data_IF_019415973165
#
_entry.id   IF_019415973165
#
_cell.length_a   1.000
_cell.length_b   1.000
_cell.length_c   1.000
_cell.angle_alpha   90.00
_cell.angle_beta   90.00
_cell.angle_gamma   90.00
#
_symmetry.space_group_name_H-M   'P 1'
#
loop_
_entity.id
_entity.type
_entity.pdbx_description
1 polymer ?
#
# COMPACT_ATOMS: atom_id res chain seq x y z
N UNK A 1 4.29 -7.22 1.49
CA UNK A 1 4.87 -7.25 0.19
C UNK A 1 6.59 -7.93 0.14
N UNK A 2 7.16 -6.93 1.63
CA UNK A 2 8.54 -7.99 1.67
C UNK A 2 8.89 -9.15 1.69
N UNK A 3 7.91 -9.49 2.49
CA UNK A 3 7.43 -11.00 2.60
C UNK A 3 7.11 -12.26 1.73
N UNK A 4 6.24 -11.45 0.70
CA UNK A 4 5.82 -11.45 -0.68
C UNK A 4 7.05 -11.99 -1.61
N UNK A 5 8.07 -11.07 -1.58
CA UNK A 5 9.26 -11.05 -2.65
C UNK A 5 10.59 -12.15 -2.22
N UNK A 6 10.20 -12.14 -0.78
CA UNK A 6 11.46 -13.13 0.09
C UNK A 6 10.52 -14.68 -0.42
N UNK A 7 9.61 -14.68 -0.45
CA UNK A 7 9.06 -15.92 -0.87
C UNK A 7 8.71 -16.40 -2.22
N UNK A 8 9.25 -15.41 -3.03
CA UNK A 8 9.31 -15.73 -4.44
C UNK A 8 10.67 -16.11 -4.72
N UNK A 9 11.63 -15.43 -3.91
CA UNK A 9 12.62 -15.73 -4.57
C UNK A 9 13.42 -17.10 -4.02
N UNK A 10 12.71 -17.59 -3.36
CA UNK A 10 12.17 -19.14 -2.43
C UNK A 10 11.69 -19.75 -3.70
N UNK A 11 11.25 -19.67 -4.78
CA UNK A 11 10.76 -20.49 -5.23
C UNK A 11 8.95 -20.92 -5.23
N UNK A 12 8.56 -19.63 -4.13
CA UNK A 12 6.78 -20.00 -3.97
C UNK A 12 6.55 -18.25 -4.11
N UNK A 13 5.79 -18.33 -5.12
CA UNK A 13 5.64 -16.82 -5.92
C UNK A 13 4.28 -16.65 -5.33
N UNK A 14 3.18 -17.60 -5.18
CA UNK A 14 2.37 -17.43 -4.83
C UNK A 14 1.35 -16.08 -3.82
N UNK A 15 2.03 -16.15 -2.46
CA UNK A 15 1.90 -14.69 -1.93
C UNK A 15 2.11 -13.96 -2.21
N UNK A 16 3.30 -13.59 -3.01
CA UNK A 16 3.06 -11.94 -3.83
C UNK A 16 2.44 -11.55 -5.15
N UNK A 17 1.94 -13.27 -5.47
CA UNK A 17 1.18 -13.01 -7.07
C UNK A 17 -0.41 -12.43 -6.20
N UNK A 18 -0.95 -13.00 -5.41
CA UNK A 18 -1.92 -12.78 -4.43
C UNK A 18 -1.97 -11.55 -4.13
N UNK A 19 -0.87 -11.03 -3.36
CA UNK A 19 -1.35 -9.43 -3.16
C UNK A 19 -1.39 -8.24 -4.35
N UNK A 20 -0.52 -9.00 -5.25
CA UNK A 20 -0.49 -8.02 -6.50
C UNK A 20 -1.76 -8.06 -7.47
N UNK A 21 -2.62 -8.82 -7.45
CA UNK A 21 -3.69 -9.08 -7.79
C UNK A 21 -5.30 -9.04 -6.85
N UNK A 22 -4.82 -8.93 -5.40
CA UNK A 22 -5.83 -8.81 -4.08
C UNK A 22 -6.95 -7.62 -4.91
N UNK A 23 -6.66 -6.61 -5.18
CA UNK A 23 -7.15 -5.52 -5.96
C UNK A 23 -8.12 -5.53 -6.86
N UNK A 24 -7.88 -7.03 -7.50
CA UNK A 24 -8.72 -7.53 -8.82
C UNK A 24 -10.28 -7.55 -8.28
N UNK A 25 -10.53 -7.77 -7.07
CA UNK A 25 -12.27 -7.90 -6.53
C UNK A 25 -13.15 -6.44 -5.94
N UNK A 26 -11.99 -5.05 -6.56
CA UNK A 26 -12.99 -3.78 -6.00
C UNK A 26 -14.17 -3.63 -6.70
N UNK A 27 -14.50 -4.36 -8.18
CA UNK A 27 -15.43 -4.16 -8.91
C UNK A 27 -16.87 -4.43 -7.93
N UNK A 28 -16.34 -5.60 -7.00
CA UNK A 28 -17.91 -5.54 -6.26
C UNK A 28 -18.13 -4.24 -5.42
N UNK A 29 -16.91 -3.59 -4.90
CA UNK A 29 -17.66 -2.50 -3.91
C UNK A 29 -18.24 -1.40 -5.28
N UNK A 30 -16.99 -1.47 -6.21
CA UNK A 30 -17.60 -0.25 -7.78
C UNK A 30 -19.35 -0.39 -7.61
N UNK A 31 -19.48 -1.81 -8.05
CA UNK A 31 -21.00 -2.20 -8.24
C UNK A 31 -22.22 -1.91 -6.99
N UNK A 32 -21.61 -2.07 -6.07
CA UNK A 32 -22.66 -1.44 -4.69
C UNK A 32 -22.66 0.26 -4.56
N UNK A 33 -21.59 0.46 -5.27
CA UNK A 33 -21.57 2.30 -5.72
C UNK A 33 -22.56 2.39 -6.53
N UNK A 34 -22.67 1.99 -7.73
CA UNK A 34 -23.26 2.07 -8.75
C UNK A 34 -24.78 2.20 -8.15
N UNK A 35 -24.96 1.00 -7.77
CA UNK A 35 -26.60 0.96 -6.94
C UNK A 35 -26.74 1.87 -6.08
N UNK A 36 -25.86 2.77 -5.40
CA UNK A 36 -26.39 3.57 -4.43
C UNK A 36 -25.86 4.65 -5.08
N UNK A 37 -26.34 5.12 -6.42
CA UNK A 37 -25.89 6.51 -7.14
C UNK A 37 -24.95 7.02 -6.83
N UNK A 38 -23.57 6.51 -6.04
CA UNK A 38 -22.40 7.22 -5.69
C UNK A 38 -21.06 7.87 -6.80
N UNK A 39 -20.67 8.85 -7.05
CA UNK A 39 -20.16 8.99 -8.02
C UNK A 39 -18.48 8.14 -7.66
N UNK A 40 -18.36 7.34 -8.77
CA UNK A 40 -16.77 7.06 -8.33
C UNK A 40 -15.96 7.60 -9.71
N UNK A 41 -14.71 8.14 -8.92
CA UNK A 41 -13.74 8.63 -9.38
C UNK A 41 -12.57 7.70 -9.19
N UNK A 42 -12.57 6.71 -10.57
CA UNK A 42 -11.27 6.06 -10.62
C UNK A 42 -10.37 6.85 -11.68
N UNK A 43 -9.23 7.43 -10.74
CA UNK A 43 -8.01 8.38 -11.65
C UNK A 43 -6.97 7.18 -12.05
N UNK A 44 -6.57 7.30 -13.97
CA UNK A 44 -5.84 6.29 -14.13
C UNK A 44 -4.71 7.48 -14.52
N UNK A 45 -3.17 7.02 -14.00
CA UNK A 45 -2.01 8.09 -14.96
C UNK A 45 -1.12 7.29 -15.46
N UNK A 46 -0.68 7.99 -16.94
CA UNK A 46 0.33 7.13 -17.61
C UNK A 46 1.91 7.46 -16.56
N UNK A 47 2.44 6.39 -16.66
CA UNK A 47 3.94 6.01 -15.64
C UNK A 47 4.97 7.56 -15.87
N UNK A 48 5.96 7.83 -14.99
CA UNK A 48 6.85 8.61 -15.39
C UNK A 48 8.17 8.50 -15.14
N UNK A 49 8.93 8.39 -15.49
CA UNK A 49 10.67 8.10 -14.94
C UNK A 49 10.35 8.21 -13.18
N UNK A 50 10.26 9.36 -12.73
CA UNK A 50 9.90 9.68 -11.46
C UNK A 50 9.01 8.43 -10.85
N UNK A 51 7.95 7.73 -11.00
CA UNK A 51 7.09 7.08 -10.83
C UNK A 51 8.14 5.77 -10.66
N UNK A 52 8.56 4.99 -11.66
CA UNK A 52 9.30 4.58 -11.36
C UNK A 52 10.66 4.25 -10.08
N UNK A 53 11.43 5.63 -10.34
CA UNK A 53 12.27 5.82 -9.28
C UNK A 53 11.76 5.96 -8.02
N UNK A 54 10.78 6.12 -8.12
CA UNK A 54 10.17 6.54 -6.89
C UNK A 54 9.74 4.91 -6.21
N UNK A 55 8.88 3.90 -7.24
CA UNK A 55 9.05 2.44 -6.47
C UNK A 55 10.22 1.95 -5.97
N UNK A 56 11.18 2.20 -6.77
CA UNK A 56 12.31 1.83 -6.55
C UNK A 56 12.91 1.97 -4.82
N UNK A 57 13.02 3.04 -5.21
CA UNK A 57 13.68 3.72 -3.40
C UNK A 57 12.55 3.11 -2.65
N UNK A 58 11.06 3.51 -3.08
CA UNK A 58 10.38 2.82 -1.62
C UNK A 58 10.73 1.32 -1.15
N UNK A 59 10.93 0.65 -2.25
CA UNK A 59 11.21 -1.06 -2.16
C UNK A 59 12.41 -1.03 -1.62
N UNK A 60 13.42 -0.26 -1.80
CA UNK A 60 14.68 -0.71 -0.99
C UNK A 60 14.49 -0.28 0.63
N UNK A 61 14.07 1.01 0.50
CA UNK A 61 13.67 1.21 2.10
C UNK A 61 12.99 0.43 2.74
N UNK A 62 11.45 0.14 1.93
CA UNK A 62 11.00 -1.18 2.42
C UNK A 62 11.89 -2.49 3.15
N UNK A 63 12.60 -2.94 2.13
CA UNK A 63 13.48 -4.36 2.27
C UNK A 63 14.20 -3.63 3.91
N UNK A 64 15.26 -2.49 3.62
CA UNK A 64 15.86 -2.14 5.17
C UNK A 64 14.88 -1.99 6.29
N UNK A 65 14.01 -1.71 5.84
CA UNK A 65 13.12 -1.87 7.13
C UNK A 65 12.81 -3.39 7.63
N UNK A 66 12.54 -3.92 7.15
CA UNK A 66 11.99 -5.34 6.90
C UNK A 66 10.76 -5.61 6.75
N UNK A 67 9.80 -4.22 5.96
CA UNK A 67 8.65 -4.57 6.01
C UNK A 67 7.66 -3.26 5.02
N UNK A 68 6.96 -3.71 4.17
CA UNK A 68 6.23 -2.37 3.85
C UNK A 68 5.41 -1.44 4.85
N UNK A 69 4.73 -0.47 4.26
CA UNK A 69 3.85 0.66 5.13
C UNK A 69 3.17 -0.25 5.82
N UNK A 70 2.43 -0.55 5.20
CA UNK A 70 0.90 -2.06 6.09
C UNK A 70 1.57 -2.80 7.21
N UNK A 71 3.00 -3.52 6.71
CA UNK A 71 3.64 -4.20 7.87
C UNK A 71 4.36 -3.30 8.69
N UNK A 72 4.76 -1.90 8.47
CA UNK A 72 5.31 -1.30 9.24
C UNK A 72 4.17 -1.29 10.44
N UNK A 73 2.99 -0.80 10.07
CA UNK A 73 2.27 -0.73 10.97
C UNK A 73 1.52 -1.94 11.71
N UNK A 74 1.44 -2.92 11.19
CA UNK A 74 0.94 -3.89 11.66
C UNK A 74 2.19 -4.65 12.70
N UNK A 75 3.48 -4.29 12.29
CA UNK A 75 4.48 -4.84 13.05
C UNK A 75 4.32 -3.94 14.30
N UNK A 76 4.38 -2.26 14.30
CA UNK A 76 3.53 -1.38 15.62
C UNK A 76 2.76 -1.73 16.22
N UNK A 77 1.83 -2.42 15.85
CA UNK A 77 0.30 -2.94 16.65
C UNK A 77 1.00 -4.22 17.36
N UNK A 78 1.72 -5.10 16.68
CA UNK A 78 2.01 -6.44 17.76
C UNK A 78 3.03 -6.01 18.46
N UNK A 79 3.53 -4.72 19.05
CA UNK A 79 4.63 -4.67 20.24
C UNK A 79 5.79 -3.87 19.41
N UNK A 80 6.00 -3.78 18.10
CA UNK A 80 7.17 -3.58 18.10
C UNK A 80 7.52 -1.98 17.71
N UNK A 81 7.80 -1.48 19.18
CA UNK A 81 7.68 0.09 18.85
C UNK A 81 8.65 0.75 18.25
N UNK A 82 9.66 0.20 17.72
CA UNK A 82 10.91 0.68 16.85
C UNK A 82 10.18 1.24 15.34
N UNK A 83 9.21 1.06 14.81
CA UNK A 83 8.43 1.12 13.48
C UNK A 83 7.87 2.31 13.58
N UNK A 84 7.79 3.09 14.91
CA UNK A 84 7.61 4.78 14.84
C UNK A 84 8.89 5.82 14.53
N UNK A 85 9.51 4.78 14.63
CA UNK A 85 10.56 5.58 13.86
C UNK A 85 10.83 5.46 12.14
N UNK A 86 10.31 4.27 12.17
CA UNK A 86 10.33 4.28 10.79
C UNK A 86 8.73 5.19 10.05
N UNK A 87 7.67 5.53 10.68
CA UNK A 87 6.85 6.28 10.30
C UNK A 87 7.01 7.70 9.82
N UNK A 88 8.16 7.93 11.33
CA UNK A 88 8.12 9.59 11.19
C UNK A 88 9.64 9.33 10.23
N UNK A 89 10.74 8.65 10.32
CA UNK A 89 10.89 9.13 8.86
C UNK A 89 9.89 9.04 7.72
N UNK A 90 9.48 8.34 7.24
CA UNK A 90 7.99 8.34 6.58
C UNK A 90 6.96 9.67 6.33
N UNK A 91 6.77 10.28 7.24
CA UNK A 91 6.44 11.58 7.75
C UNK A 91 7.45 12.72 7.26
N UNK A 92 8.48 12.61 7.72
CA UNK A 92 9.28 14.07 7.59
C UNK A 92 9.42 14.29 5.99
N UNK A 93 9.98 12.68 5.21
CA UNK A 93 10.02 13.08 4.15
C UNK A 93 9.03 13.26 3.12
N UNK A 94 7.56 13.09 3.32
CA UNK A 94 6.29 14.13 2.92
C UNK A 94 6.60 15.40 3.14
N UNK A 95 6.86 15.65 4.90
CA UNK A 95 7.57 17.17 4.70
C UNK A 95 8.09 17.77 3.88
N UNK A 96 9.05 17.42 3.53
CA UNK A 96 10.22 18.10 3.13
C UNK A 96 10.02 18.21 1.63
N UNK A 97 9.57 16.77 0.92
CA UNK A 97 9.87 16.87 -0.86
C UNK A 97 8.36 16.40 -1.16
N UNK A 98 7.15 17.01 -0.69
CA UNK A 98 5.96 16.78 -1.19
C UNK A 98 5.89 18.26 -2.45
N UNK A 99 6.29 19.31 -2.37
CA UNK A 99 6.11 20.16 -2.78
C UNK A 99 7.20 19.92 -4.34
N UNK A 100 8.00 19.55 -3.87
CA UNK A 100 9.02 19.34 -5.28
C UNK A 100 8.74 18.38 -6.28
N UNK A 101 7.27 17.32 -6.03
CA UNK A 101 7.26 16.12 -7.11
C UNK A 101 5.59 16.39 -7.54
N UNK A 102 4.91 17.14 -5.95
CA UNK A 102 3.00 17.29 -6.55
C UNK A 102 2.84 17.51 -7.76
N UNK A 103 3.82 18.34 -8.88
CA UNK A 103 2.95 18.53 -10.21
C UNK A 103 4.08 17.67 -11.32
N UNK A 104 4.99 16.50 -10.79
CA UNK A 104 5.32 16.11 -11.71
C UNK A 104 4.87 14.29 -12.08
N UNK A 105 3.65 14.29 -11.55
CA UNK A 105 2.93 12.90 -11.98
C UNK A 105 2.39 12.99 -13.61
N UNK A 106 2.51 11.94 -13.76
CA UNK A 106 1.91 11.83 -15.05
C UNK A 106 0.49 11.67 -15.63
N UNK A 107 0.51 12.00 -17.12
CA UNK A 107 -1.00 12.45 -17.47
C UNK A 107 -2.15 11.12 -17.33
N UNK A 108 -3.12 12.27 -16.37
CA UNK A 108 -4.43 11.27 -16.56
C UNK A 108 -4.88 10.75 -17.70
N UNK A 109 -5.31 9.06 -17.57
CA UNK A 109 -6.27 9.11 -19.13
C UNK A 109 -7.73 7.99 -18.51
N UNK A 110 -8.86 8.37 -19.32
CA UNK A 110 -9.80 8.00 -18.53
C UNK A 110 -10.37 6.21 -19.67
N UNK A 111 -10.56 5.33 -18.74
CA UNK A 111 -11.33 4.21 -19.47
C UNK A 111 -12.39 3.90 -19.10
N UNK A 112 -13.14 3.26 -20.26
CA UNK A 112 -14.78 2.86 -20.49
C UNK A 112 -15.07 2.29 -19.14
N UNK A 113 -15.93 2.80 -18.37
CA UNK A 113 -16.60 1.80 -17.18
C UNK A 113 -16.82 0.22 -17.03
N UNK A 114 -17.18 0.26 -18.33
CA UNK A 114 -17.77 -1.22 -18.53
C UNK A 114 -16.56 -1.91 -18.75
N UNK A 115 -15.67 -1.57 -19.54
CA UNK A 115 -14.30 -2.24 -20.05
C UNK A 115 -13.32 -2.57 -18.25
N UNK A 116 -13.73 -1.44 -17.88
CA UNK A 116 -12.76 -1.37 -16.30
C UNK A 116 -13.28 -2.07 -15.58
N UNK A 117 -14.58 -2.63 -15.48
CA UNK A 117 -15.20 -3.50 -14.91
C UNK A 117 -15.06 -4.73 -15.11
N UNK A 118 -15.32 -5.33 -16.41
CA UNK A 118 -15.23 -6.28 -17.66
C UNK A 118 -13.91 -7.02 -16.91
N UNK A 119 -12.71 -5.71 -16.97
CA UNK A 119 -11.32 -6.34 -16.67
C UNK A 119 -11.35 -7.15 -15.37
N UNK A 120 -11.98 -6.37 -13.99
CA UNK A 120 -11.47 -6.57 -13.15
C UNK A 120 -12.50 -7.91 -12.70
N UNK A 121 -13.86 -8.55 -13.20
CA UNK A 121 -14.30 -9.42 -12.94
C UNK A 121 -13.65 -10.62 -13.46
N UNK A 122 -13.22 -10.56 -15.35
CA UNK A 122 -12.91 -11.16 -15.58
C UNK A 122 -11.19 -11.68 -14.30
N UNK A 123 -10.58 -11.14 -14.23
CA UNK A 123 -9.18 -11.23 -13.13
C UNK A 123 -9.63 -11.69 -11.85
N UNK A 124 -11.03 -11.44 -11.50
CA UNK A 124 -11.76 -12.44 -10.20
C UNK A 124 -11.98 -13.72 -10.72
N UNK A 125 -12.73 -13.69 -11.10
CA UNK A 125 -13.26 -14.83 -11.79
C UNK A 125 -11.49 -16.07 -12.05
N UNK A 126 -10.72 -16.20 -12.80
CA UNK A 126 -9.32 -16.53 -13.22
C UNK A 126 -9.18 -17.11 -11.83
N UNK A 127 -8.88 -15.45 -10.92
CA UNK A 127 -7.95 -15.79 -9.42
C UNK A 127 -9.27 -17.18 -8.75
N UNK A 128 -10.50 -16.94 -8.75
CA UNK A 128 -11.51 -17.84 -8.10
C UNK A 128 -11.43 -19.04 -9.00
N UNK A 129 -10.91 -19.46 -10.13
CA UNK A 129 -10.95 -21.02 -10.38
C UNK A 129 -9.57 -21.40 -10.09
N UNK A 130 -8.89 -20.30 -10.10
CA UNK A 130 -7.16 -20.67 -9.28
C UNK A 130 -7.23 -21.06 -8.20
N UNK A 131 -7.84 -20.23 -7.25
CA UNK A 131 -7.80 -20.44 -5.96
C UNK A 131 -9.14 -22.25 -5.77
N UNK A 132 -10.02 -22.50 -6.20
CA UNK A 132 -10.95 -23.78 -6.12
C UNK A 132 -9.99 -24.70 -6.47
N UNK A 133 -9.02 -24.54 -7.31
CA UNK A 133 -8.46 -26.01 -8.18
C UNK A 133 -7.23 -25.93 -6.60
N UNK A 134 -7.24 -25.01 -6.41
CA UNK A 134 -5.60 -25.05 -5.04
C UNK A 134 -5.47 -26.06 -3.82
N UNK A 135 -4.69 -26.25 -3.39
CA UNK A 135 -4.72 -27.03 -1.98
C UNK A 135 -5.79 -25.81 -0.71
N UNK A 136 -5.87 -26.51 0.47
CA UNK A 136 -6.93 -25.93 1.17
C UNK A 136 -5.89 -24.44 1.84
N UNK A 137 -4.57 -24.65 1.96
CA UNK A 137 -3.54 -23.50 2.62
C UNK A 137 -3.55 -22.42 1.25
N UNK A 138 -3.35 -22.68 0.52
CA UNK A 138 -3.36 -22.18 -0.92
C UNK A 138 -4.30 -21.02 -1.40
N UNK A 139 -5.14 -22.40 -1.24
CA UNK A 139 -7.12 -21.30 -1.63
C UNK A 139 -7.56 -20.70 -0.61
N UNK A 140 -7.58 -21.05 1.09
CA UNK A 140 -7.45 -19.82 1.81
C UNK A 140 -6.33 -18.63 2.05
N UNK A 141 -5.45 -18.23 1.33
CA UNK A 141 -4.70 -17.23 1.01
C UNK A 141 -5.30 -16.95 0.11
N UNK A 142 -5.37 -17.07 -1.30
CA UNK A 142 -6.04 -16.44 -1.99
C UNK A 142 -7.64 -15.99 -1.99
N UNK A 143 -8.60 -16.49 -1.21
CA UNK A 143 -9.91 -15.95 -0.71
C UNK A 143 -9.52 -14.88 0.33
N UNK A 144 -8.88 -15.13 1.04
CA UNK A 144 -8.27 -13.71 2.39
C UNK A 144 -7.40 -12.36 1.25
N UNK A 145 -6.85 -12.75 0.44
CA UNK A 145 -6.29 -11.90 -0.58
C UNK A 145 -7.63 -11.06 -0.81
N UNK A 146 -8.35 -11.73 -1.78
CA UNK A 146 -9.83 -11.31 -2.61
C UNK A 146 -10.42 -10.46 -1.42
N UNK A 147 -10.43 -10.77 -0.26
CA UNK A 147 -11.48 -10.41 0.82
C UNK A 147 -10.48 -9.26 1.21
N UNK A 148 -9.30 -8.87 1.12
CA UNK A 148 -8.96 -7.47 1.30
C UNK A 148 -9.45 -6.69 0.24
N UNK A 149 -9.45 -7.14 -0.70
CA UNK A 149 -9.85 -6.49 -2.14
C UNK A 149 -11.00 -5.52 -1.85
N UNK A 150 -11.93 -6.79 -1.35
CA UNK A 150 -12.85 -6.13 -1.51
C UNK A 150 -13.49 -4.92 -0.54
N UNK A 151 -12.89 -5.41 1.06
CA UNK A 151 -12.71 -4.24 2.22
C UNK A 151 -12.02 -2.66 1.69
N UNK A 152 -11.12 -3.19 1.01
CA UNK A 152 -10.42 -1.69 0.74
C UNK A 152 -11.46 -0.91 -0.19
N UNK A 153 -11.77 -1.59 -1.49
CA UNK A 153 -13.09 -1.13 -2.31
C UNK A 153 -14.03 -0.44 -1.40
N UNK A 154 -14.47 -1.19 -0.42
CA UNK A 154 -15.87 -0.55 0.11
C UNK A 154 -15.30 0.46 1.40
N UNK A 155 -14.14 0.53 1.83
CA UNK A 155 -13.68 1.70 2.18
C UNK A 155 -13.09 3.14 1.24
N UNK A 156 -12.35 2.38 0.13
CA UNK A 156 -12.58 3.85 -1.17
C UNK A 156 -13.11 4.19 -1.52
N UNK A 157 -14.61 3.69 -1.48
CA UNK A 157 -16.18 4.01 -2.18
C UNK A 157 -16.36 5.39 -0.96
N UNK A 158 -16.38 5.22 0.38
CA UNK A 158 -16.65 6.42 1.23
C UNK A 158 -15.05 7.49 1.42
N UNK A 159 -14.34 6.83 1.06
CA UNK A 159 -12.71 8.03 2.01
C UNK A 159 -11.99 7.56 0.72
N UNK A 160 -11.87 8.50 -0.65
CA UNK A 160 -11.15 7.42 -1.72
C UNK A 160 -9.35 7.77 -1.08
N UNK A 161 -9.17 8.43 -0.28
CA UNK A 161 -7.77 8.52 0.34
C UNK A 161 -7.62 7.90 1.34
N UNK A 162 -7.99 6.93 2.18
CA UNK A 162 -8.11 6.19 3.52
C UNK A 162 -6.69 5.94 3.72
N UNK A 163 -5.78 5.25 3.02
CA UNK A 163 -5.05 4.37 2.82
C UNK A 163 -3.57 5.38 3.58
N UNK A 164 -3.24 4.60 4.62
CA UNK A 164 -2.33 4.86 5.69
C UNK A 164 -0.90 6.01 4.88
N UNK A 165 -0.40 5.48 3.66
CA UNK A 165 0.18 6.69 2.89
C UNK A 165 -0.83 7.83 2.45
N UNK A 166 -1.97 7.60 1.89
CA UNK A 166 -2.90 9.06 1.58
C UNK A 166 -2.77 9.84 3.00
N UNK A 167 -2.84 9.20 4.24
CA UNK A 167 -3.06 9.81 5.38
C UNK A 167 -1.93 10.69 5.13
N UNK A 168 -1.04 9.97 6.04
CA UNK A 168 0.48 10.66 5.99
C UNK A 168 1.03 11.80 5.02
N UNK A 169 1.06 11.52 3.48
CA UNK A 169 0.58 12.60 2.61
C UNK A 169 -0.34 13.77 2.88
N UNK A 170 -1.41 13.87 3.27
CA UNK A 170 -2.44 15.30 3.74
C UNK A 170 -1.92 15.49 4.60
N UNK A 171 -1.35 14.68 5.66
CA UNK A 171 -1.15 15.94 6.96
C UNK A 171 0.47 16.61 6.77
N UNK A 172 1.29 15.83 5.86
CA UNK A 172 2.72 16.42 5.22
C UNK A 172 1.67 17.73 4.71
N UNK A 173 1.58 17.61 3.55
CA UNK A 173 0.56 18.86 2.75
C UNK A 173 -0.25 19.90 3.78
N UNK A 174 -0.85 20.09 4.77
CA UNK A 174 -1.38 20.75 5.47
C UNK A 174 -0.28 21.40 6.18
N UNK A 175 0.38 20.45 6.86
CA UNK A 175 1.79 20.99 7.86
C UNK A 175 2.79 21.64 7.33
N UNK A 176 3.13 21.57 6.39
CA UNK A 176 4.26 22.50 5.23
C UNK A 176 3.27 23.76 4.94
N UNK A 177 2.43 23.35 4.48
CA UNK A 177 2.09 24.82 3.23
C UNK A 177 0.79 25.37 4.64
N UNK A 178 1.26 25.23 5.59
CA UNK A 178 0.48 26.10 6.55
C UNK A 178 -0.84 26.27 6.63
N UNK A 179 -1.49 25.61 6.02
CA UNK A 179 -2.98 25.78 5.53
C UNK A 179 -3.62 25.07 6.65
N UNK A 180 -4.35 25.52 7.21
CA UNK A 180 -5.68 24.54 8.48
C UNK A 180 -6.64 24.21 7.50
N UNK A 181 -6.99 25.05 6.73
CA UNK A 181 -8.73 24.66 5.84
C UNK A 181 -7.96 22.92 4.55
N UNK A 182 -6.56 22.84 4.51
CA UNK A 182 -6.15 21.14 3.71
C UNK A 182 -6.02 20.52 4.69
N UNK A 183 -6.33 20.52 5.95
CA UNK A 183 -6.37 19.58 6.83
C UNK A 183 -7.15 18.48 6.77
N UNK A 184 -6.53 17.03 6.81
CA UNK A 184 -7.10 15.55 6.66
C UNK A 184 -8.44 15.47 7.06
N UNK A 185 -9.85 15.38 7.26
CA UNK A 185 -10.81 14.82 7.03
C UNK A 185 -10.86 14.10 8.22
N UNK A 186 -11.55 13.99 9.23
CA UNK A 186 -11.36 13.69 10.72
C UNK A 186 -11.64 11.99 10.48
N UNK A 187 -12.50 11.62 9.69
CA UNK A 187 -13.17 10.55 8.62
C UNK A 187 -11.89 9.64 8.92
N UNK A 188 -10.54 9.84 8.17
CA UNK A 188 -9.24 9.50 7.98
C UNK A 188 -8.60 8.95 9.17
N UNK A 189 -8.69 9.54 10.29
CA UNK A 189 -7.93 9.33 11.30
C UNK A 189 -8.81 8.33 12.24
N UNK A 190 -10.12 8.46 12.04
CA UNK A 190 -10.63 6.90 13.02
C UNK A 190 -10.72 5.79 11.73
N UNK A 191 -10.59 6.07 10.24
CA UNK A 191 -10.04 4.64 9.53
C UNK A 191 -8.75 4.22 9.50
N UNK A 192 -7.89 5.19 10.09
CA UNK A 192 -6.67 4.69 10.62
C UNK A 192 -6.51 4.11 11.68
N UNK A 193 -7.16 4.57 13.00
CA UNK A 193 -7.57 4.35 14.54
C UNK A 193 -8.22 2.86 14.26
N UNK A 194 -8.94 2.79 13.48
CA UNK A 194 -9.67 1.13 13.61
C UNK A 194 -9.20 0.16 12.22
N UNK A 195 -8.01 0.63 12.03
CA UNK A 195 -7.71 -0.55 10.98
C UNK A 195 -6.44 -0.26 12.12
N UNK A 196 -5.24 0.16 12.61
CA UNK A 196 -4.51 -0.10 13.87
C UNK A 196 -5.17 -1.10 14.70
N UNK A 197 -6.41 -0.94 15.55
CA UNK A 197 -7.11 -1.59 16.51
C UNK A 197 -7.61 -2.75 15.93
N UNK A 198 -8.13 -3.08 14.56
CA UNK A 198 -8.29 -4.46 14.22
C UNK A 198 -6.65 -5.19 13.95
N UNK A 199 -5.79 -4.12 13.65
CA UNK A 199 -4.33 -5.44 13.75
C UNK A 199 -3.64 -5.50 15.32
N UNK A 200 -4.01 -4.70 16.09
CA UNK A 200 -3.88 -5.03 17.76
C UNK A 200 -4.67 -6.15 18.08
N UNK A 201 -6.03 -5.92 18.13
CA UNK A 201 -6.97 -7.46 18.57
C UNK A 201 -6.43 -8.37 17.49
N UNK A 202 -6.25 -8.60 16.58
CA UNK A 202 -6.10 -9.95 15.74
C UNK A 202 -4.67 -10.06 16.20
N UNK A 203 -3.73 -9.27 16.75
CA UNK A 203 -2.28 -9.60 17.10
C UNK A 203 -2.68 -10.48 18.88
N UNK A 204 -3.59 -10.13 19.49
CA UNK A 204 -3.99 -10.17 20.99
C UNK A 204 -4.81 -11.66 20.72
N UNK A 205 -5.83 -11.68 20.10
CA UNK A 205 -6.07 -13.24 19.62
C UNK A 205 -5.69 -14.20 18.78
N UNK A 206 -4.55 -13.93 18.40
CA UNK A 206 -3.41 -14.76 17.81
C UNK A 206 -2.10 -14.73 18.75
N UNK A 207 -2.29 -14.24 20.07
CA UNK A 207 -1.20 -14.85 20.43
C UNK A 207 0.57 -13.59 20.34
N UNK A 208 0.26 -13.25 19.15
CA UNK A 208 1.18 -12.63 18.62
C UNK A 208 1.72 -11.23 18.61
N UNK A 209 1.17 -10.42 19.54
CA UNK A 209 1.84 -9.58 20.71
C UNK A 209 3.24 -9.67 21.28
N UNK A 210 3.98 -8.77 20.87
CA UNK A 210 5.22 -8.94 21.98
C UNK A 210 5.89 -8.07 21.72
N UNK A 211 6.23 -7.42 23.20
CA UNK A 211 6.96 -5.84 23.44
C UNK A 211 8.22 -5.92 23.18
N UNK A 212 8.91 -5.32 21.99
CA UNK A 212 10.14 -5.23 21.55
C UNK A 212 10.78 -3.84 21.34
N UNK A 213 11.75 -3.67 22.35
CA UNK A 213 12.49 -2.16 21.71
C UNK A 213 13.56 -2.50 21.25
N UNK A 214 14.41 -1.31 20.81
CA UNK A 214 15.97 -1.70 20.28
C UNK A 214 16.39 -0.71 20.85
N UNK A 215 17.86 -0.62 20.40
CA UNK A 215 18.96 0.38 20.83
C UNK A 215 18.79 1.63 20.32
N UNK A 216 19.04 2.79 20.21
CA UNK A 216 18.93 3.93 20.13
C UNK A 216 19.66 3.85 18.07
N UNK A 217 20.87 3.68 18.02
CA UNK A 217 21.55 3.25 17.04
C UNK A 217 20.64 2.33 16.09
N UNK A 218 19.93 1.04 16.41
CA UNK A 218 18.92 0.15 15.38
C UNK A 218 17.37 1.77 15.14
N UNK A 219 17.19 2.14 15.79
CA UNK A 219 15.96 3.60 15.89
C UNK A 219 16.69 4.23 14.64
N UNK A 220 17.96 4.67 14.16
CA UNK A 220 18.37 5.35 13.32
C UNK A 220 18.21 4.85 11.64
N UNK A 221 18.31 3.28 12.11
CA UNK A 221 18.06 2.46 10.69
C UNK A 221 16.95 2.36 10.34
N UNK A 222 15.78 2.33 11.18
CA UNK A 222 14.37 2.11 11.09
C UNK A 222 14.18 3.75 10.56
N UNK A 223 14.05 4.74 11.25
CA UNK A 223 14.56 6.03 10.83
C UNK A 223 14.62 6.55 9.26
N UNK A 224 15.87 5.65 8.90
CA UNK A 224 16.77 6.10 7.27
C UNK A 224 15.64 5.50 6.79
N UNK A 225 14.93 4.18 6.88
CA UNK A 225 14.25 3.34 6.43
C UNK A 225 13.06 3.93 5.92
N UNK A 226 12.10 4.47 7.09
CA UNK A 226 11.60 5.47 6.84
C UNK A 226 11.32 6.28 6.11
N UNK A 227 12.24 7.20 5.75
CA UNK A 227 12.58 8.23 5.27
C UNK A 227 12.79 8.09 3.58
N UNK A 228 13.35 6.66 3.38
CA UNK A 228 13.94 6.12 2.03
C UNK A 228 12.16 5.32 1.24
N UNK A 229 11.47 5.33 2.25
CA UNK A 229 9.92 4.86 2.31
C UNK A 229 9.33 5.92 1.87
N UNK A 230 9.13 7.12 2.68
CA UNK A 230 9.11 8.49 2.54
C UNK A 230 9.05 9.23 0.97
N UNK A 231 10.37 9.00 0.71
CA UNK A 231 11.06 9.67 -0.61
C UNK A 231 10.15 8.98 -1.65
N UNK A 232 10.42 7.78 -1.63
CA UNK A 232 9.65 7.21 -2.60
C UNK A 232 8.18 7.08 -2.82
N UNK A 233 7.30 7.10 -1.61
CA UNK A 233 6.03 6.87 -1.62
C UNK A 233 5.88 8.67 -2.29
N UNK A 234 6.65 9.58 -1.84
CA UNK A 234 6.33 11.10 -2.79
C UNK A 234 6.66 11.22 -3.96
N UNK A 235 7.68 10.49 -4.37
CA UNK A 235 8.03 10.27 -5.93
C UNK A 235 7.21 9.82 -6.64
N UNK A 236 6.29 8.46 -5.75
CA UNK A 236 5.64 7.91 -6.92
C UNK A 236 4.13 8.15 -6.43
N UNK A 237 3.80 8.91 -6.00
CA UNK A 237 2.43 9.64 -5.44
C UNK A 237 1.88 8.58 -4.44
N UNK A 238 2.41 7.39 -3.85
CA UNK A 238 1.64 7.02 -2.81
C UNK A 238 3.01 5.67 -2.21
N UNK A 239 2.40 5.06 -1.21
CA UNK A 239 3.29 3.85 -0.89
C UNK A 239 2.66 2.99 -1.43
N UNK A 240 2.89 1.55 -0.68
CA UNK A 240 2.67 -0.17 -1.70
C UNK A 240 1.29 -0.38 -1.75
N UNK A 241 0.64 0.62 -0.36
CA UNK A 241 -0.69 0.51 -0.31
C UNK A 241 -1.44 0.97 -1.02
N UNK A 242 -1.03 2.46 -1.45
CA UNK A 242 -1.65 3.35 -2.17
C UNK A 242 -1.64 2.61 -3.40
N UNK A 243 -0.50 2.36 -3.99
CA UNK A 243 -0.37 1.08 -5.14
C UNK A 243 -0.98 0.45 -5.40
N UNK A 244 -0.78 -0.95 -4.59
CA UNK A 244 -2.23 -1.99 -4.48
C UNK A 244 -3.20 -1.68 -4.58
N UNK A 245 -3.82 -0.84 -3.93
CA UNK A 245 -5.17 -1.17 -3.20
C UNK A 245 -5.83 -0.21 -3.72
N UNK A 246 -5.27 1.08 -4.72
CA UNK A 246 -6.41 2.23 -5.36
C UNK A 246 -5.57 1.90 -6.41
N UNK A 247 -4.23 2.23 -7.16
CA UNK A 247 -3.73 2.61 -8.35
C UNK A 247 -3.92 1.32 -9.10
N UNK A 248 -3.96 0.32 -9.03
CA UNK A 248 -4.07 -0.89 -9.58
C UNK A 248 -5.32 -1.14 -9.66
N UNK A 249 -6.31 -1.23 -8.52
CA UNK A 249 -7.23 -1.21 -9.40
C UNK A 249 -8.25 -0.51 -9.90
N UNK A 250 -7.58 0.80 -10.08
CA UNK A 250 -7.68 1.72 -10.87
C UNK A 250 -7.45 1.33 -12.45
N UNK A 251 -6.49 0.36 -12.47
CA UNK A 251 -6.25 -0.21 -14.04
C UNK A 251 -5.10 1.11 -13.98
N UNK A 252 -4.39 1.70 -13.35
CA UNK A 252 -3.34 2.90 -13.47
C UNK A 252 -2.42 2.41 -13.90
N UNK A 253 -1.62 2.58 -15.10
CA UNK A 253 -0.49 2.12 -15.62
C UNK A 253 0.84 2.93 -14.79
N UNK A 254 0.92 4.02 -14.31
CA UNK A 254 1.83 4.08 -13.14
C UNK A 254 1.74 3.42 -11.85
N UNK A 255 0.56 3.13 -11.51
CA UNK A 255 0.52 2.32 -10.39
C UNK A 255 1.24 1.07 -11.33
N UNK A 256 1.00 0.44 -11.89
CA UNK A 256 1.67 -0.74 -12.63
C UNK A 256 2.89 -0.89 -12.46
N UNK A 257 3.54 0.41 -12.95
CA UNK A 257 5.27 0.45 -13.14
C UNK A 257 5.73 0.54 -11.87
N UNK A 258 4.92 1.74 -10.76
CA UNK A 258 5.35 1.89 -9.12
C UNK A 258 5.59 0.31 -8.63
N UNK A 259 4.55 -0.23 -8.97
CA UNK A 259 4.57 -1.48 -8.01
C UNK A 259 5.67 -2.79 -8.73
N UNK A 260 5.22 -2.77 -9.90
CA UNK A 260 6.91 -3.72 -10.17
C UNK A 260 8.01 -2.99 -9.61
N UNK A 261 8.48 -1.51 -9.70
CA UNK A 261 9.69 -1.07 -9.37
C UNK A 261 9.67 -1.31 -7.91
N UNK A 262 9.02 -1.01 -7.09
CA UNK A 262 8.79 -1.53 -5.82
C UNK A 262 9.05 -2.89 -5.18
N UNK A 263 8.50 -3.92 -6.04
CA UNK A 263 8.84 -5.50 -5.77
C UNK A 263 10.85 -5.88 -6.13
N UNK A 264 10.95 -4.52 -7.08
CA UNK A 264 12.07 -5.25 -8.24
C UNK A 264 13.21 -4.21 -6.59
N UNK A 265 12.94 -3.31 -6.09
CA UNK A 265 13.72 -2.39 -5.07
C UNK A 265 13.41 -3.21 -3.91
N UNK A 266 12.46 -3.94 -3.28
CA UNK A 266 12.79 -4.88 -2.25
C UNK A 266 13.53 -5.87 -2.69
N UNK A 267 13.39 -6.70 -3.78
CA UNK A 267 14.63 -7.62 -4.34
C UNK A 267 15.79 -7.43 -4.48
N UNK A 268 16.05 -6.31 -4.53
CA UNK A 268 17.48 -5.39 -4.83
C UNK A 268 17.80 -5.55 -2.99
N UNK A 269 17.38 -4.73 -2.58
CA UNK A 269 17.67 -4.78 -0.81
C UNK A 269 17.58 -6.05 0.05
N UNK A 270 16.39 -6.59 -0.32
CA UNK A 270 17.32 -7.94 0.26
C UNK A 270 18.14 -8.76 -0.21
N UNK A 271 18.52 -8.64 -1.19
CA UNK A 271 20.08 -9.18 -1.39
C UNK A 271 21.24 -8.14 -1.01
N UNK A 272 21.07 -7.24 -0.73
CA UNK A 272 22.17 -5.93 -0.04
C UNK A 272 22.05 -6.44 1.36
N UNK A 273 21.58 -7.22 1.83
CA UNK A 273 21.62 -7.22 3.08
C UNK A 273 21.54 -8.63 3.48
N UNK A 274 21.50 -9.60 2.46
CA UNK A 274 22.37 -11.09 2.91
C UNK A 274 23.57 -11.55 1.89
N UNK A 275 24.48 -10.13 1.83
CA UNK A 275 26.00 -9.68 1.64
C UNK A 275 26.27 -9.50 2.77
#
# INVERSE_FOLDING_TARGET
MVRGVKEATSGKPVFLISILLSGSSVWLAIAIAYFLEQPIRLNSNFPTILTALGGFIFGLGAAFNGGCGVSTISRFARGQVMMVATILGWLVSWLLFVDLFTDRAGKAYLISPVLHIMILIGLSVILLVVASKSDTKTRKLWLSMLGIGVMAGLVFIYEPHWTPSGLLKSVGLSVWNGNGAAWPRSERFYLFFFLVLGMAIAAFVTKSFRFEFVSLIQLTKYFFSGTLMGLGAVMAGGGNDSQLLVALPALSAAGLVATLSIVIGIFIGLKLLDK
#
